data_IF_381638889291
#
_entry.id   IF_381638889291
#
_cell.length_a   1.000
_cell.length_b   1.000
_cell.length_c   1.000
_cell.angle_alpha   90.00
_cell.angle_beta   90.00
_cell.angle_gamma   90.00
#
_symmetry.space_group_name_H-M   'P 1'
#
loop_
_entity.id
_entity.type
_entity.pdbx_description
1 polymer ?
#
# COMPACT_ATOMS: atom_id res chain seq x y z
N UNK A 1 -20.74 42.43 55.80
CA UNK A 1 -19.52 41.68 55.35
C UNK A 1 -19.27 41.66 53.99
N UNK A 2 -17.87 41.88 54.05
CA UNK A 2 -17.36 41.87 52.93
C UNK A 2 -16.61 41.02 52.57
N UNK A 3 -16.42 40.61 50.88
CA UNK A 3 -16.16 39.33 50.52
C UNK A 3 -14.56 39.64 50.37
N UNK A 4 -13.60 38.78 51.09
CA UNK A 4 -12.29 38.96 50.42
C UNK A 4 -11.87 37.70 50.23
N UNK A 5 -11.51 37.80 48.69
CA UNK A 5 -10.85 36.59 48.07
C UNK A 5 -10.83 36.83 46.16
N UNK A 6 -10.03 36.10 46.08
CA UNK A 6 -9.95 36.31 44.28
C UNK A 6 -11.09 36.02 43.70
N UNK A 7 -11.67 36.53 42.23
CA UNK A 7 -12.79 35.68 42.04
C UNK A 7 -12.08 34.67 41.17
N UNK A 8 -12.74 33.43 41.29
CA UNK A 8 -12.68 32.36 40.70
C UNK A 8 -12.78 32.50 39.52
N UNK A 9 -11.57 32.22 38.58
CA UNK A 9 -11.67 31.97 37.23
C UNK A 9 -12.29 30.87 36.73
N UNK A 10 -13.13 30.71 35.63
CA UNK A 10 -14.06 29.81 35.13
C UNK A 10 -13.33 29.05 33.97
N UNK A 11 -13.02 27.98 33.96
CA UNK A 11 -12.32 27.27 33.50
C UNK A 11 -13.22 26.60 31.67
N UNK A 12 -13.18 26.42 30.83
CA UNK A 12 -13.86 25.91 29.69
C UNK A 12 -13.54 24.33 30.37
N UNK A 13 -14.79 23.12 30.49
CA UNK A 13 -14.68 22.01 30.53
C UNK A 13 -15.07 21.12 29.30
N UNK A 14 -15.33 21.50 28.09
CA UNK A 14 -15.62 21.10 26.98
C UNK A 14 -14.00 20.59 26.89
N UNK A 15 -14.04 19.67 25.48
CA UNK A 15 -13.13 19.00 24.66
C UNK A 15 -13.58 19.40 23.58
N UNK A 16 -12.00 19.63 22.72
CA UNK A 16 -11.93 19.93 21.26
C UNK A 16 -11.56 19.33 20.63
N UNK A 17 -11.65 18.24 19.38
CA UNK A 17 -10.59 17.04 18.29
C UNK A 17 -9.36 17.83 18.19
N UNK A 18 -9.41 19.39 17.40
CA UNK A 18 -8.06 19.80 17.79
C UNK A 18 -7.10 19.63 18.93
N UNK A 19 -7.63 19.32 20.07
CA UNK A 19 -6.71 18.82 21.39
C UNK A 19 -6.53 17.44 21.51
N UNK A 20 -7.26 16.72 20.60
CA UNK A 20 -6.64 15.08 20.65
C UNK A 20 -5.41 15.09 20.64
N UNK A 21 -4.46 14.33 21.07
CA UNK A 21 -2.90 13.68 21.06
C UNK A 21 -2.95 12.86 19.37
N UNK A 22 -3.80 11.38 19.13
CA UNK A 22 -3.82 10.50 18.26
C UNK A 22 -5.25 10.79 17.51
N UNK A 23 -4.53 11.83 16.48
CA UNK A 23 -5.86 12.38 15.44
C UNK A 23 -5.98 11.86 14.08
N UNK A 24 -5.33 10.56 13.60
CA UNK A 24 -4.59 10.21 12.12
C UNK A 24 -6.43 9.98 11.78
N UNK A 25 -6.25 10.36 11.07
CA UNK A 25 -7.42 10.16 9.80
C UNK A 25 -8.98 10.58 10.48
N UNK A 26 -8.99 11.61 11.54
CA UNK A 26 -10.08 12.04 12.54
C UNK A 26 -10.15 13.52 11.46
N UNK A 27 -11.82 13.39 11.22
CA UNK A 27 -12.58 14.30 10.48
C UNK A 27 -12.53 15.83 11.62
N UNK A 28 -11.67 16.79 11.78
CA UNK A 28 -12.56 18.34 12.64
C UNK A 28 -13.31 18.70 12.22
N UNK A 29 -14.89 18.47 12.76
CA UNK A 29 -15.85 19.01 12.53
C UNK A 29 -15.86 20.03 13.34
N UNK A 30 -15.20 20.49 14.09
CA UNK A 30 -15.06 21.85 14.89
C UNK A 30 -15.74 21.88 16.11
N UNK A 31 -16.64 20.28 16.41
CA UNK A 31 -17.62 19.71 17.16
C UNK A 31 -16.67 19.69 18.57
N UNK A 32 -17.37 20.56 19.73
CA UNK A 32 -17.11 20.53 20.62
C UNK A 32 -18.05 18.99 21.97
N UNK A 33 -16.93 18.39 22.38
CA UNK A 33 -17.35 17.20 23.81
C UNK A 33 -17.78 18.04 25.31
N UNK A 34 -18.76 17.41 25.90
CA UNK A 34 -19.12 17.87 26.93
C UNK A 34 -18.18 16.87 27.95
N UNK A 35 -18.14 17.20 29.21
CA UNK A 35 -16.97 16.72 30.35
C UNK A 35 -18.09 15.37 30.24
N UNK A 36 -17.49 14.32 30.73
CA UNK A 36 -18.17 12.82 30.83
C UNK A 36 -18.62 12.15 29.71
N UNK A 37 -18.55 12.84 28.54
CA UNK A 37 -19.43 11.75 26.90
C UNK A 37 -18.03 11.49 25.94
N UNK A 38 -18.12 10.93 25.11
CA UNK A 38 -17.31 10.24 24.41
C UNK A 38 -17.30 10.66 23.07
N UNK A 39 -16.25 10.90 22.62
CA UNK A 39 -15.77 11.36 21.37
C UNK A 39 -16.83 10.61 19.57
N UNK A 40 -17.83 11.29 19.79
CA UNK A 40 -18.28 11.11 17.97
C UNK A 40 -17.45 11.35 17.06
N UNK A 41 -16.97 10.11 17.00
CA UNK A 41 -15.81 9.95 15.63
C UNK A 41 -16.06 9.77 14.09
N UNK A 42 -15.85 10.64 13.30
CA UNK A 42 -15.81 10.54 11.97
C UNK A 42 -14.12 10.73 11.67
N UNK A 43 -14.48 9.59 10.35
CA UNK A 43 -13.24 8.68 9.93
C UNK A 43 -13.23 10.15 8.71
N UNK A 44 -11.81 10.16 8.03
CA UNK A 44 -11.67 10.57 6.89
C UNK A 44 -11.83 9.49 5.81
N UNK A 45 -12.02 9.86 4.57
CA UNK A 45 -11.57 8.86 3.37
C UNK A 45 -10.24 7.84 3.68
N UNK A 46 -10.85 6.31 3.54
CA UNK A 46 -9.52 5.53 3.79
C UNK A 46 -9.60 5.26 5.16
N UNK A 47 -10.40 5.59 5.83
CA UNK A 47 -10.47 5.24 7.53
C UNK A 47 -11.62 5.09 8.18
N UNK A 48 -11.47 3.90 9.22
CA UNK A 48 -12.90 3.39 9.65
C UNK A 48 -12.65 3.47 10.77
N UNK A 49 -13.41 3.33 11.52
CA UNK A 49 -13.25 3.48 13.36
C UNK A 49 -12.75 2.74 13.96
N UNK A 50 -11.64 2.39 14.39
CA UNK A 50 -11.16 1.64 15.07
C UNK A 50 -12.07 0.75 16.51
N UNK A 51 -12.76 1.61 17.25
CA UNK A 51 -13.69 0.93 18.30
C UNK A 51 -13.05 1.84 19.20
N UNK A 52 -12.14 2.66 19.39
CA UNK A 52 -11.59 3.88 20.49
C UNK A 52 -12.33 4.36 20.36
N UNK A 53 -12.71 5.11 21.76
CA UNK A 53 -13.84 6.02 22.39
C UNK A 53 -13.21 7.11 23.20
N UNK A 54 -12.53 8.19 23.00
CA UNK A 54 -12.05 8.75 23.60
C UNK A 54 -12.84 9.46 24.32
N UNK A 55 -12.61 9.80 26.03
CA UNK A 55 -13.68 10.46 26.72
C UNK A 55 -13.23 12.00 27.32
N UNK A 56 -14.32 12.55 27.21
CA UNK A 56 -13.94 13.86 27.48
C UNK A 56 -14.00 14.42 29.53
N UNK A 57 -13.25 14.87 29.95
CA UNK A 57 -12.75 14.49 31.14
C UNK A 57 -12.50 16.49 31.54
N UNK A 58 -12.77 17.05 32.14
CA UNK A 58 -13.13 18.46 32.71
C UNK A 58 -12.28 19.04 31.54
N UNK A 59 -12.27 19.24 30.57
CA UNK A 59 -11.35 19.89 29.33
C UNK A 59 -10.65 19.17 28.71
N UNK A 60 -9.90 17.85 29.43
CA UNK A 60 -8.96 16.94 28.69
C UNK A 60 -9.87 15.52 28.06
N UNK A 61 -8.87 15.00 27.33
CA UNK A 61 -9.25 14.14 26.51
C UNK A 61 -8.26 12.64 26.92
N UNK A 62 -9.18 11.87 27.66
CA UNK A 62 -8.82 10.56 27.80
C UNK A 62 -8.52 9.64 27.08
N UNK A 63 -7.47 9.24 26.28
CA UNK A 63 -7.06 9.13 25.02
C UNK A 63 -6.25 7.47 25.66
N UNK A 64 -6.42 6.71 24.49
CA UNK A 64 -5.59 5.32 24.51
C UNK A 64 -4.57 5.62 23.44
N UNK A 65 -3.28 4.41 23.59
CA UNK A 65 -2.26 4.78 22.60
C UNK A 65 -2.49 5.21 21.00
N UNK A 66 -3.50 4.56 20.43
CA UNK A 66 -3.72 4.61 18.93
C UNK A 66 -5.05 5.27 19.23
N UNK A 67 -5.39 5.70 17.46
CA UNK A 67 -6.61 7.05 16.93
C UNK A 67 -7.93 6.33 17.03
N UNK A 68 -8.82 7.10 17.35
CA UNK A 68 -10.06 5.87 17.16
C UNK A 68 -10.64 6.12 15.79
N UNK A 69 -9.71 6.80 14.88
CA UNK A 69 -9.96 6.16 12.79
C UNK A 69 -8.27 5.43 13.06
N UNK A 70 -8.49 4.02 12.80
CA UNK A 70 -7.58 3.28 11.69
C UNK A 70 -7.63 3.50 10.59
N UNK A 71 -7.02 3.33 9.43
CA UNK A 71 -6.25 2.77 8.20
C UNK A 71 -7.45 1.81 7.57
N UNK A 72 -8.02 1.98 6.51
CA UNK A 72 -9.05 0.56 5.81
C UNK A 72 -8.04 -0.15 5.14
N UNK A 73 -8.48 -1.54 5.35
CA UNK A 73 -7.39 -2.89 5.01
C UNK A 73 -7.95 -2.26 3.14
N UNK A 74 -6.86 -2.78 2.41
CA UNK A 74 -6.96 -2.66 0.72
C UNK A 74 -7.45 -3.83 0.57
N UNK A 75 -8.23 -3.91 -0.66
CA UNK A 75 -9.07 -5.25 -1.34
C UNK A 75 -8.01 -5.53 -2.48
N UNK A 76 -7.88 -7.10 -2.18
CA UNK A 76 -6.99 -7.95 -3.20
C UNK A 76 -8.30 -8.17 -4.68
N UNK A 77 -7.98 -7.02 -5.71
CA UNK A 77 -8.72 -6.97 -7.23
C UNK A 77 -8.02 -7.66 -8.28
N UNK A 78 -8.67 -8.59 -8.76
CA UNK A 78 -7.93 -9.05 -9.94
C UNK A 78 -7.27 -7.78 -11.25
N UNK A 79 -6.17 -7.61 -11.16
CA UNK A 79 -6.08 -6.33 -12.46
C UNK A 79 -5.99 -7.25 -13.88
N UNK A 80 -6.59 -6.56 -14.98
CA UNK A 80 -6.38 -6.75 -16.21
C UNK A 80 -5.16 -6.93 -17.10
N UNK A 81 -4.72 -7.90 -17.44
CA UNK A 81 -3.47 -8.07 -17.83
C UNK A 81 -2.44 -7.43 -17.77
N UNK A 82 -2.38 -8.18 -15.68
CA UNK A 82 -1.67 -8.27 -14.68
C UNK A 82 -1.75 -9.39 -13.68
N UNK A 83 -0.77 -9.54 -13.00
CA UNK A 83 -1.22 -10.32 -11.89
C UNK A 83 -0.49 -9.77 -10.57
N UNK A 84 -1.18 -9.71 -9.41
CA UNK A 84 -0.26 -9.88 -8.05
C UNK A 84 0.34 -10.69 -7.57
N UNK A 85 1.36 -10.46 -6.95
CA UNK A 85 2.46 -11.30 -6.43
C UNK A 85 2.85 -11.02 -5.03
N UNK A 86 2.91 -12.35 -4.25
CA UNK A 86 3.67 -12.08 -2.89
C UNK A 86 4.67 -12.40 -2.53
N UNK A 87 5.70 -12.50 -1.73
CA UNK A 87 6.55 -13.58 -2.14
C UNK A 87 6.47 -14.34 -0.54
N UNK A 88 6.82 -15.42 -0.76
CA UNK A 88 6.98 -16.69 0.59
C UNK A 88 7.90 -17.81 0.89
N UNK A 89 8.40 -17.40 1.72
CA UNK A 89 9.29 -18.82 2.41
C UNK A 89 8.61 -19.87 1.74
N UNK A 90 9.33 -21.01 0.74
CA UNK A 90 9.44 -22.31 0.73
C UNK A 90 10.50 -22.80 1.05
N UNK A 91 10.13 -23.92 1.98
CA UNK A 91 11.42 -25.28 2.07
C UNK A 91 11.39 -26.12 0.98
N UNK A 92 12.77 -26.15 -0.09
CA UNK A 92 12.97 -26.76 -0.94
C UNK A 92 14.37 -27.87 -0.82
N UNK A 93 13.47 -29.21 -0.94
CA UNK A 93 14.01 -30.16 -0.53
C UNK A 93 15.40 -30.61 -1.79
N UNK A 94 16.74 -30.62 -1.82
CA UNK A 94 17.29 -30.64 -2.94
C UNK A 94 18.20 -32.24 -3.14
N UNK A 95 18.04 -32.63 -4.16
CA UNK A 95 18.53 -34.43 -4.07
C UNK A 95 20.26 -34.40 -4.04
N UNK A 96 20.40 -35.26 -3.01
CA UNK A 96 21.76 -35.50 -2.10
C UNK A 96 21.72 -34.52 -0.84
N UNK A 97 21.23 -33.56 0.09
CA UNK A 97 21.04 -32.62 0.81
C UNK A 97 20.17 -33.77 1.79
N UNK A 98 20.97 -33.62 3.15
CA UNK A 98 19.81 -33.92 4.23
C UNK A 98 19.18 -32.69 5.27
N UNK A 99 19.35 -31.53 4.31
CA UNK A 99 18.32 -30.23 5.09
C UNK A 99 17.72 -29.74 3.91
N UNK A 100 16.69 -29.32 4.03
CA UNK A 100 15.83 -28.48 3.11
C UNK A 100 16.73 -26.77 3.38
N UNK A 101 16.40 -26.77 2.23
CA UNK A 101 17.02 -25.15 2.22
C UNK A 101 15.47 -23.65 2.32
N UNK A 102 15.46 -22.69 2.38
CA UNK A 102 14.31 -21.73 2.86
C UNK A 102 14.66 -21.38 1.80
N UNK A 103 13.93 -20.97 0.25
CA UNK A 103 13.85 -20.33 -0.41
C UNK A 103 12.76 -18.98 -0.38
N UNK A 104 13.25 -18.06 -0.49
CA UNK A 104 11.74 -16.73 -1.40
C UNK A 104 11.40 -17.08 -2.41
N UNK A 105 10.43 -17.58 -2.78
CA UNK A 105 9.46 -17.20 -4.48
C UNK A 105 8.57 -16.34 -4.18
N UNK A 106 7.70 -15.66 -5.37
CA UNK A 106 7.23 -14.94 -5.84
C UNK A 106 6.07 -16.17 -6.20
N UNK A 107 4.64 -16.07 -5.51
CA UNK A 107 3.35 -16.54 -5.68
C UNK A 107 2.43 -15.87 -5.64
N UNK A 108 1.40 -15.97 -7.08
CA UNK A 108 0.34 -14.93 -7.04
C UNK A 108 -0.37 -15.23 -6.07
N UNK A 109 -1.26 -13.92 -5.54
CA UNK A 109 -2.44 -13.62 -4.42
C UNK A 109 -3.80 -14.50 -5.29
N UNK A 110 -4.03 -14.88 -4.53
CA UNK A 110 -5.38 -15.45 -4.47
C UNK A 110 -6.81 -13.80 -5.08
N UNK A 111 -7.11 -14.09 -5.88
CA UNK A 111 -8.49 -13.00 -5.74
C UNK A 111 -9.27 -13.08 -4.89
N UNK A 112 -9.66 -11.90 -4.48
CA UNK A 112 -10.46 -11.68 -3.14
C UNK A 112 -10.12 -11.43 -1.96
N UNK A 113 -10.85 -10.98 -0.90
CA UNK A 113 -10.09 -10.67 0.55
C UNK A 113 -9.12 -9.43 0.78
N UNK A 114 -8.75 -9.30 1.86
CA UNK A 114 -8.15 -7.84 2.35
C UNK A 114 -6.84 -7.91 2.57
N UNK A 115 -6.14 -6.85 2.60
CA UNK A 115 -4.72 -6.68 2.94
C UNK A 115 -4.44 -5.71 3.99
N UNK A 116 -3.96 -5.73 5.48
CA UNK A 116 -3.95 -4.23 6.13
C UNK A 116 -3.25 -3.37 6.08
N UNK A 117 -3.15 -1.83 6.13
CA UNK A 117 -2.36 -1.28 6.02
C UNK A 117 -0.45 -1.51 6.15
N UNK A 118 0.00 -0.77 5.11
CA UNK A 118 1.49 -1.15 5.02
C UNK A 118 1.83 -2.11 4.19
N UNK A 119 0.96 -3.33 3.79
CA UNK A 119 1.55 -4.25 3.09
C UNK A 119 1.80 -3.96 2.21
N UNK A 120 3.17 -4.81 1.03
CA UNK A 120 2.77 -4.97 -0.19
C UNK A 120 2.91 -5.50 -1.02
N UNK A 121 2.61 -5.64 -2.61
CA UNK A 121 2.33 -6.46 -3.31
C UNK A 121 3.05 -6.17 -4.73
N UNK A 122 3.61 -7.36 -5.39
CA UNK A 122 4.14 -7.51 -6.35
C UNK A 122 3.46 -7.14 -7.51
N UNK A 123 3.22 -5.91 -8.38
CA UNK A 123 2.43 -5.89 -9.62
C UNK A 123 3.08 -6.63 -10.70
N UNK A 124 3.21 -7.81 -11.71
CA UNK A 124 3.35 -7.61 -12.62
C UNK A 124 2.83 -7.77 -13.84
N UNK A 125 3.48 -6.83 -15.16
CA UNK A 125 2.20 -7.12 -16.45
C UNK A 125 2.45 -7.84 -17.00
N UNK A 126 1.59 -8.76 -18.05
CA UNK A 126 1.55 -9.42 -18.70
C UNK A 126 2.39 -8.81 -20.15
N UNK A 127 2.79 -10.08 -21.03
CA UNK A 127 3.23 -9.26 -22.00
C UNK A 127 2.90 -7.97 -23.05
N UNK A 128 3.41 -7.15 -23.66
CA UNK A 128 2.93 -5.87 -24.40
C UNK A 128 2.48 -5.21 -23.48
N UNK A 129 2.32 -5.24 -22.04
CA UNK A 129 1.64 -4.11 -20.92
C UNK A 129 2.86 -3.39 -20.09
N UNK A 130 2.85 -2.77 -19.77
CA UNK A 130 3.60 -2.22 -18.39
C UNK A 130 2.31 -1.28 -17.59
N UNK A 131 3.03 -1.48 -16.46
CA UNK A 131 2.65 -0.19 -15.56
C UNK A 131 2.52 1.31 -15.65
N UNK A 132 1.31 1.49 -15.95
CA UNK A 132 0.87 2.98 -16.50
C UNK A 132 1.78 3.18 -17.87
N UNK A 133 1.96 2.34 -18.73
CA UNK A 133 1.96 2.59 -20.48
C UNK A 133 3.66 2.86 -20.11
N UNK A 134 4.05 3.40 -18.96
CA UNK A 134 5.63 3.96 -18.59
C UNK A 134 7.21 2.95 -19.23
N UNK A 135 6.57 1.58 -19.63
CA UNK A 135 7.22 0.40 -19.91
C UNK A 135 8.09 -0.18 -18.94
N UNK A 136 7.46 0.29 -17.64
CA UNK A 136 7.88 -0.80 -16.46
C UNK A 136 7.16 -2.08 -16.04
N UNK A 137 7.66 -3.43 -15.93
CA UNK A 137 6.70 -4.39 -16.06
C UNK A 137 6.44 -4.92 -14.84
N UNK A 138 7.20 -4.49 -13.70
CA UNK A 138 7.40 -5.26 -12.37
C UNK A 138 6.80 -3.90 -11.31
N UNK A 139 6.03 -3.41 -10.44
CA UNK A 139 5.76 -2.46 -9.82
C UNK A 139 5.46 -3.23 -8.54
N UNK A 140 6.30 -2.27 -7.24
CA UNK A 140 5.71 -2.82 -5.90
C UNK A 140 4.29 -1.67 -5.60
N UNK A 141 3.28 -2.16 -4.59
CA UNK A 141 2.36 -1.34 -4.34
C UNK A 141 2.24 -1.94 -2.90
N UNK A 142 1.76 -1.15 -2.68
CA UNK A 142 1.60 -0.65 -0.89
C UNK A 142 0.23 -0.20 -0.35
N UNK A 143 -0.28 -0.85 0.42
CA UNK A 143 -1.58 -0.67 0.42
C UNK A 143 -1.42 0.73 1.78
N UNK A 144 -2.40 2.17 1.74
CA UNK A 144 -2.53 2.49 2.58
C UNK A 144 -3.68 3.62 2.35
N UNK A 145 -4.39 3.88 3.13
CA UNK A 145 -5.31 4.05 2.99
C UNK A 145 -6.60 3.62 2.55
N UNK A 146 -6.77 2.50 2.30
CA UNK A 146 -7.34 1.32 2.30
C UNK A 146 -7.51 1.40 0.29
N UNK A 147 -6.52 1.91 -0.11
CA UNK A 147 -5.69 2.59 -1.45
C UNK A 147 -4.91 1.33 -1.28
N UNK A 148 -4.57 0.69 -2.88
CA UNK A 148 -3.21 0.43 -3.29
C UNK A 148 -2.41 1.73 -3.74
N UNK A 149 -1.16 1.95 -3.48
CA UNK A 149 -0.59 3.33 -4.08
C UNK A 149 0.75 2.56 -4.38
N UNK A 150 1.43 2.69 -5.02
CA UNK A 150 0.55 3.11 -6.59
C UNK A 150 -0.36 2.47 -7.24
N UNK A 151 -1.28 2.92 -8.07
CA UNK A 151 -2.41 1.77 -8.36
C UNK A 151 -2.12 1.11 -9.31
N UNK A 152 -2.41 -0.14 -9.77
CA UNK A 152 -1.72 -0.81 -9.91
C UNK A 152 -2.65 -1.46 -11.38
N UNK A 153 -2.14 -0.41 -12.03
CA UNK A 153 -2.84 -0.49 -13.71
C UNK A 153 -1.64 -0.98 -14.35
N UNK A 154 -2.05 -2.34 -15.04
CA UNK A 154 -1.44 -2.50 -16.64
C UNK A 154 -2.11 -1.79 -18.17
N UNK A 155 -1.05 -1.11 -18.30
CA UNK A 155 -1.76 -0.67 -20.10
C UNK A 155 -0.90 -0.85 -20.69
N UNK A 156 -1.19 -0.88 -22.26
CA UNK A 156 -1.02 -1.46 -23.65
C UNK A 156 0.42 -0.39 -23.57
N UNK A 157 1.72 -1.09 -23.59
CA UNK A 157 2.96 0.39 -23.88
C UNK A 157 3.46 -0.13 -25.17
N UNK A 158 3.93 1.20 -26.18
CA UNK A 158 4.28 1.22 -27.32
C UNK A 158 5.75 0.86 -27.34
N UNK A 159 6.79 1.07 -26.13
CA UNK A 159 8.11 0.79 -26.01
C UNK A 159 7.92 -0.71 -25.89
N UNK A 160 7.31 -1.51 -25.70
CA UNK A 160 7.13 -3.14 -25.45
C UNK A 160 7.39 -3.62 -26.81
N UNK A 161 7.02 -3.16 -27.82
CA UNK A 161 6.32 -3.42 -29.02
C UNK A 161 7.61 -3.37 -30.08
N UNK A 162 8.92 -2.78 -29.50
CA UNK A 162 10.32 -2.26 -30.15
C UNK A 162 11.26 -3.53 -30.28
N UNK A 163 10.72 -4.77 -29.60
CA UNK A 163 11.81 -6.39 -30.16
C UNK A 163 10.53 -6.85 -30.88
N UNK A 164 10.60 -6.54 -32.16
CA UNK A 164 10.23 -7.24 -33.18
C UNK A 164 11.67 -8.56 -33.63
N UNK A 165 11.10 -9.62 -33.33
CA UNK A 165 12.44 -10.40 -33.79
C UNK A 165 12.17 -10.45 -35.45
N UNK A 166 11.73 -10.07 -36.25
CA UNK A 166 12.53 -9.58 -37.62
C UNK A 166 13.17 -9.27 -37.94
N UNK A 167 14.01 -8.30 -37.31
CA UNK A 167 15.15 -7.95 -37.86
C UNK A 167 16.57 -8.58 -37.55
N UNK A 168 16.72 -10.05 -36.69
CA UNK A 168 17.76 -10.19 -36.20
C UNK A 168 17.82 -11.64 -37.16
N UNK A 169 17.11 -12.55 -38.05
CA UNK A 169 17.46 -13.26 -39.03
C UNK A 169 17.84 -12.32 -40.29
N UNK A 170 17.81 -11.10 -40.58
CA UNK A 170 18.47 -10.30 -42.08
C UNK A 170 20.11 -10.33 -41.34
N UNK A 171 20.32 -9.55 -40.64
CA UNK A 171 22.08 -9.66 -39.90
C UNK A 171 22.66 -11.16 -39.74
N UNK A 172 22.21 -12.20 -39.12
CA UNK A 172 22.96 -13.56 -39.18
C UNK A 172 22.97 -13.97 -40.22
N UNK A 173 22.26 -13.88 -41.70
CA UNK A 173 22.90 -14.42 -42.67
C UNK A 173 23.25 -14.22 -43.78
N UNK A 174 23.94 -12.51 -43.62
CA UNK A 174 24.95 -11.88 -44.12
C UNK A 174 26.32 -12.33 -43.58
N UNK A 175 26.73 -12.64 -42.48
CA UNK A 175 27.82 -12.90 -41.56
C UNK A 175 28.09 -14.27 -42.18
N UNK A 176 27.55 -15.71 -42.77
CA UNK A 176 27.80 -16.94 -43.25
C UNK A 176 27.76 -16.93 -44.63
N UNK A 177 27.57 -15.84 -45.61
CA UNK A 177 27.89 -15.86 -46.98
C UNK A 177 29.70 -15.79 -47.59
N UNK A 178 30.23 -15.00 -46.24
CA UNK A 178 31.76 -14.30 -46.30
C UNK A 178 33.08 -15.13 -45.90
N UNK A 179 32.55 -16.40 -44.94
CA UNK A 179 33.01 -17.41 -44.58
C UNK A 179 33.42 -18.16 -45.20
N UNK A 180 32.75 -18.47 -46.67
CA UNK A 180 32.97 -19.65 -47.86
C UNK A 180 33.55 -19.11 -48.82
N UNK A 181 34.34 -18.02 -48.95
CA UNK A 181 35.34 -17.81 -50.19
C UNK A 181 36.75 -17.35 -49.29
N UNK A 182 37.62 -18.57 -48.97
CA UNK A 182 38.74 -18.44 -49.15
C UNK A 182 39.80 -19.64 -48.48
N UNK A 183 39.29 -20.39 -50.14
CA UNK A 183 40.34 -21.40 -50.85
C UNK A 183 42.04 -21.21 -50.78
N UNK A 184 42.43 -22.07 -50.17
CA UNK A 184 43.58 -22.62 -50.77
C UNK A 184 45.00 -21.02 -51.00
N UNK A 185 45.81 -21.52 -49.80
CA UNK A 185 47.27 -21.94 -50.27
C UNK A 185 47.83 -22.89 -49.51
#
# INVERSE_FOLDING_TARGET
>A
GEWKGTLPICKDTRCYIRNLKNRSGVLDDRRMTLSGEFLNVRCSEGFTPSGMKPTCSRGEWIEQDASPCKEMDCPVRGISNGTLKEYKERKVWKLGKFRSERKLILIEVTRGGVRPPGHQLYLTCESRHAFQGSGIINVTTTCKEGKWQPEPVCLSSKYILSFTPLLSCFFFCQLNLLAENREDN
#
